data_IF_253932351919
#
_entry.id   IF_253932351919
#
_cell.length_a   1.000
_cell.length_b   1.000
_cell.length_c   1.000
_cell.angle_alpha   90.00
_cell.angle_beta   90.00
_cell.angle_gamma   90.00
#
_symmetry.space_group_name_H-M   'P 1'
#
loop_
_entity.id
_entity.type
_entity.pdbx_description
1 polymer ?
#
# COMPACT_ATOMS: atom_id res chain seq x y z
N UNK A 1 16.75 -1.45 -17.00
CA UNK A 1 17.49 -1.80 -15.83
C UNK A 1 16.14 -3.19 -15.74
N UNK A 2 16.22 -4.15 -16.20
CA UNK A 2 15.49 -5.48 -16.16
C UNK A 2 14.81 -5.26 -14.66
N UNK A 3 13.46 -5.97 -14.59
CA UNK A 3 12.59 -6.28 -13.50
C UNK A 3 12.99 -7.74 -13.09
N UNK A 4 13.48 -8.53 -12.33
CA UNK A 4 13.49 -9.50 -11.54
C UNK A 4 12.03 -10.26 -11.84
N UNK A 5 11.99 -11.27 -12.56
CA UNK A 5 10.65 -11.76 -12.87
C UNK A 5 9.59 -11.72 -11.48
N UNK A 6 10.83 -12.47 -10.88
CA UNK A 6 10.22 -12.73 -8.95
C UNK A 6 9.32 -11.60 -8.68
N UNK A 7 10.32 -10.84 -8.50
CA UNK A 7 10.39 -9.55 -8.01
C UNK A 7 9.08 -8.52 -8.28
N UNK A 8 8.61 -8.85 -10.09
CA UNK A 8 7.28 -8.69 -10.41
C UNK A 8 5.93 -9.63 -10.27
N UNK A 9 6.34 -10.64 -10.02
CA UNK A 9 4.97 -11.71 -9.29
C UNK A 9 4.43 -11.26 -8.06
N UNK A 10 5.19 -10.94 -6.86
CA UNK A 10 5.13 -10.16 -5.62
C UNK A 10 4.10 -8.80 -5.24
N UNK A 11 4.56 -8.18 -6.32
CA UNK A 11 4.54 -6.81 -6.37
C UNK A 11 2.65 -6.64 -6.84
N UNK A 12 2.21 -6.21 -5.58
CA UNK A 12 0.70 -5.65 -5.18
C UNK A 12 0.14 -4.47 -5.80
N UNK A 13 1.61 -3.57 -5.87
CA UNK A 13 1.57 -2.10 -6.41
C UNK A 13 1.93 -1.75 -7.69
N UNK A 14 0.06 -1.47 -8.15
CA UNK A 14 -0.08 -1.53 -9.45
C UNK A 14 1.00 -0.41 -10.34
N UNK A 15 1.95 -0.50 -11.61
CA UNK A 15 2.27 0.38 -12.50
C UNK A 15 1.32 1.66 -13.45
N UNK A 16 2.29 2.19 -14.21
CA UNK A 16 1.30 2.98 -15.03
C UNK A 16 0.41 2.39 -16.14
N UNK A 17 -0.33 2.44 -16.38
CA UNK A 17 -1.41 2.18 -17.37
C UNK A 17 -1.95 0.38 -17.19
N UNK A 18 -1.89 0.41 -15.89
CA UNK A 18 -2.67 -0.96 -15.30
C UNK A 18 -3.98 -0.77 -14.66
N UNK A 19 -4.58 -1.06 -15.01
CA UNK A 19 -6.37 -0.74 -14.33
C UNK A 19 -6.54 -1.68 -13.44
N UNK A 20 -6.45 -0.76 -12.24
CA UNK A 20 -6.62 -1.22 -10.78
C UNK A 20 -7.38 -0.20 -9.82
N UNK A 21 -7.84 -0.59 -8.47
CA UNK A 21 -8.59 0.28 -7.58
C UNK A 21 -7.05 1.25 -6.91
N UNK A 22 -7.48 2.40 -6.92
CA UNK A 22 -6.81 3.19 -5.85
C UNK A 22 -7.37 3.09 -4.68
N UNK A 23 -6.41 3.34 -3.78
CA UNK A 23 -6.66 3.50 -2.34
C UNK A 23 -5.73 4.40 -2.29
N UNK A 24 -5.97 5.39 -1.16
CA UNK A 24 -5.99 6.77 -0.17
C UNK A 24 -5.35 6.31 0.42
N UNK A 25 -3.99 6.61 1.21
CA UNK A 25 -3.64 7.43 2.58
C UNK A 25 -3.99 7.75 3.08
N UNK A 26 -5.00 7.94 4.28
CA UNK A 26 -5.76 9.33 5.18
C UNK A 26 -4.66 9.54 5.81
N UNK A 27 -3.87 8.58 7.00
CA UNK A 27 -3.27 9.02 7.82
C UNK A 27 -2.52 7.82 8.19
N UNK A 28 -1.19 8.23 9.05
CA UNK A 28 -0.24 6.70 9.90
C UNK A 28 -0.19 7.43 11.11
N UNK A 29 -0.45 6.23 11.94
CA UNK A 29 -0.22 6.85 13.42
C UNK A 29 0.25 5.80 14.27
N UNK A 30 1.01 5.99 14.97
CA UNK A 30 1.48 4.80 15.68
C UNK A 30 0.73 4.32 17.16
N UNK A 31 0.46 3.25 17.27
CA UNK A 31 -0.28 2.81 18.42
C UNK A 31 0.89 2.63 19.49
N UNK A 32 0.46 2.60 20.87
CA UNK A 32 0.87 2.63 22.45
C UNK A 32 1.81 1.31 21.90
N UNK A 33 0.95 0.01 21.50
CA UNK A 33 2.04 -0.85 20.91
C UNK A 33 3.18 -0.82 20.59
N UNK A 34 3.79 -0.13 19.91
CA UNK A 34 4.40 0.55 18.59
C UNK A 34 4.18 -0.16 17.29
N UNK A 35 2.97 -0.61 17.24
CA UNK A 35 2.28 -0.92 15.64
C UNK A 35 2.45 0.27 14.87
N UNK A 36 1.97 0.75 13.36
CA UNK A 36 1.78 1.27 12.83
C UNK A 36 0.31 1.04 11.97
N UNK A 37 -0.86 1.73 12.79
CA UNK A 37 -1.70 1.78 12.35
C UNK A 37 -2.39 2.83 10.94
N UNK A 38 -2.65 2.69 9.76
CA UNK A 38 -3.29 3.29 8.94
C UNK A 38 -4.33 3.05 8.10
N UNK A 39 -4.92 4.59 8.40
CA UNK A 39 -6.16 4.51 7.74
C UNK A 39 -6.52 4.73 5.94
N UNK A 40 -6.71 4.11 5.80
CA UNK A 40 -7.25 4.03 4.21
C UNK A 40 -8.62 4.14 3.77
N UNK A 41 -8.68 5.06 2.32
CA UNK A 41 -9.67 5.21 1.85
C UNK A 41 -9.96 5.01 0.20
N UNK A 42 -11.37 4.25 -0.01
CA UNK A 42 -11.39 4.40 -1.60
C UNK A 42 -11.95 5.91 -1.57
N UNK A 43 -11.78 6.29 -3.34
CA UNK A 43 -12.62 7.63 -3.98
C UNK A 43 -13.83 7.73 -3.41
N UNK A 44 -14.71 6.02 -3.19
CA UNK A 44 -15.75 5.98 -3.26
C UNK A 44 -16.21 6.40 -1.70
N UNK A 45 -15.46 6.88 -0.95
CA UNK A 45 -15.57 6.97 0.37
C UNK A 45 -15.81 5.57 1.41
N UNK A 46 -15.51 4.60 1.48
CA UNK A 46 -15.50 3.53 1.80
C UNK A 46 -14.17 3.46 2.60
N UNK A 47 -13.80 3.57 3.80
CA UNK A 47 -12.48 3.92 4.90
C UNK A 47 -12.27 2.13 5.61
N UNK A 48 -10.91 2.04 5.48
CA UNK A 48 -10.58 1.19 6.66
C UNK A 48 -9.46 0.98 7.42
N UNK A 49 -9.41 1.16 8.59
CA UNK A 49 -8.03 1.28 9.28
C UNK A 49 -7.63 -0.40 9.37
N UNK A 50 -6.18 -0.60 9.06
CA UNK A 50 -5.14 -1.46 9.02
C UNK A 50 -4.05 -1.49 10.03
N UNK A 51 -3.52 -2.50 10.46
CA UNK A 51 -2.36 -2.57 11.59
C UNK A 51 -1.14 -2.96 11.25
N UNK A 52 0.07 -2.72 10.94
CA UNK A 52 1.04 -3.21 10.57
C UNK A 52 2.52 -2.77 11.48
N UNK A 53 3.14 -4.34 11.40
CA UNK A 53 4.48 -4.29 12.29
C UNK A 53 5.42 -2.89 11.77
N UNK A 54 6.71 -2.49 12.50
CA UNK A 54 7.17 -1.85 12.00
C UNK A 54 8.35 -1.87 10.90
N UNK A 55 9.01 -3.08 10.57
CA UNK A 55 9.67 -3.50 9.40
C UNK A 55 8.39 -3.73 8.06
N UNK A 56 7.12 -3.68 8.41
CA UNK A 56 6.03 -3.99 7.41
C UNK A 56 6.12 -3.01 6.02
N UNK A 57 6.38 -3.26 4.88
CA UNK A 57 6.77 -2.18 3.27
C UNK A 57 5.24 -2.18 2.83
N UNK A 58 5.85 -0.78 1.93
CA UNK A 58 4.26 -0.65 0.75
C UNK A 58 3.83 -1.72 0.24
N UNK A 59 4.70 -3.13 -0.22
CA UNK A 59 3.87 -4.32 -0.49
C UNK A 59 3.49 -4.53 0.36
N UNK A 60 3.27 -4.83 1.85
CA UNK A 60 3.00 -5.43 2.74
C UNK A 60 0.96 -4.85 2.51
N UNK A 61 1.46 -3.14 2.58
CA UNK A 61 0.07 -2.85 2.67
C UNK A 61 -0.77 -2.78 0.97
N UNK A 62 0.26 -2.98 0.06
CA UNK A 62 -0.49 -3.11 -0.65
C UNK A 62 -1.43 -4.51 -0.83
N UNK A 63 -0.94 -5.78 -0.54
CA UNK A 63 -1.37 -6.93 -0.34
C UNK A 63 -2.40 -7.24 0.72
N UNK A 64 -2.38 -5.99 1.89
CA UNK A 64 -3.23 -6.63 2.78
C UNK A 64 -5.09 -5.28 2.52
N UNK A 65 -4.82 -4.41 1.56
CA UNK A 65 -5.44 -3.71 1.33
C UNK A 65 -6.34 -4.38 -0.10
N UNK A 66 -5.79 -4.82 -0.78
CA UNK A 66 -5.76 -6.01 -2.62
C UNK A 66 -6.85 -7.06 -1.41
N UNK A 67 -6.78 -7.78 -0.11
CA UNK A 67 -7.03 -8.84 0.32
C UNK A 67 -8.53 -8.54 1.23
N UNK A 68 -7.93 -7.57 2.03
CA UNK A 68 -9.25 -6.91 2.62
C UNK A 68 -10.78 -6.28 1.62
N UNK A 69 -10.50 -5.76 0.46
CA UNK A 69 -11.20 -5.31 -0.39
C UNK A 69 -11.17 -6.23 -1.55
N UNK A 70 -11.27 -7.40 -1.44
CA UNK A 70 -11.56 -8.32 -2.93
C UNK A 70 -10.57 -8.03 -3.86
N UNK A 71 -9.73 -7.24 -4.20
CA UNK A 71 -9.52 -6.55 -5.73
C UNK A 71 -8.98 -7.83 -6.49
N UNK A 72 -9.70 -8.26 -7.48
CA UNK A 72 -9.45 -9.36 -8.49
C UNK A 72 -8.59 -9.89 -9.18
N UNK A 73 -7.74 -8.52 -9.39
CA UNK A 73 -6.59 -8.86 -9.87
C UNK A 73 -5.49 -8.60 -8.92
N UNK A 74 -5.12 -8.75 -7.59
CA UNK A 74 -4.52 -8.76 -6.39
C UNK A 74 -3.70 -6.91 -6.04
N UNK A 75 -3.82 -6.42 -7.75
CA UNK A 75 -3.21 -5.20 -7.78
C UNK A 75 -3.59 -4.19 -7.51
N UNK A 76 -3.29 -2.76 -6.78
CA UNK A 76 -3.39 -1.33 -6.47
C UNK A 76 -3.09 -0.46 -6.42
N UNK A 77 -3.52 0.93 -6.61
CA UNK A 77 -2.59 1.92 -7.01
C UNK A 77 -2.75 2.67 -5.58
N UNK A 78 -1.61 2.79 -5.05
CA UNK A 78 -1.38 3.74 -3.52
C UNK A 78 -1.43 5.02 -3.85
N UNK A 79 -2.19 5.91 -3.55
CA UNK A 79 -2.16 7.53 -3.43
C UNK A 79 -1.44 8.05 -1.84
N UNK A 80 -0.22 8.05 -1.50
CA UNK A 80 0.00 8.94 -0.24
C UNK A 80 0.14 10.56 -0.68
N UNK A 81 -0.53 10.96 0.24
CA UNK A 81 0.07 12.62 0.02
C UNK A 81 0.80 12.75 0.46
N UNK A 82 1.66 14.03 -0.43
CA UNK A 82 3.31 14.37 -0.57
C UNK A 82 3.89 13.43 -0.85
N UNK A 83 3.88 12.29 -1.09
CA UNK A 83 4.68 10.63 -1.45
C UNK A 83 3.91 9.98 -2.72
N UNK A 84 5.31 10.28 -3.65
CA UNK A 84 5.09 9.18 -4.92
C UNK A 84 5.10 7.79 -4.43
N UNK A 85 4.73 6.93 -4.79
CA UNK A 85 4.63 5.87 -4.31
C UNK A 85 4.16 4.88 -5.86
N UNK A 86 5.32 3.84 -6.49
CA UNK A 86 4.92 3.44 -7.62
C UNK A 86 5.61 2.06 -7.50
N UNK A 87 5.30 0.73 -8.27
CA UNK A 87 5.60 -0.87 -8.29
C UNK A 87 7.27 -0.90 -8.15
N UNK A 88 8.20 -0.19 -7.84
CA UNK A 88 9.67 -0.23 -7.63
C UNK A 88 9.53 0.35 -6.01
N UNK A 89 8.48 0.92 -5.25
CA UNK A 89 8.68 0.53 -3.83
C UNK A 89 7.98 -0.14 -3.06
N UNK A 90 7.73 -1.29 -3.57
CA UNK A 90 7.19 -2.46 -2.72
C UNK A 90 8.30 -2.52 -1.61
N UNK A 91 9.32 -2.95 -1.55
CA UNK A 91 10.17 -2.87 -0.78
C UNK A 91 10.49 -1.40 0.50
N UNK A 92 10.23 -0.57 -0.12
CA UNK A 92 10.26 0.78 1.23
C UNK A 92 9.19 0.50 2.46
N UNK A 93 10.07 0.89 3.36
CA UNK A 93 9.17 0.76 4.61
C UNK A 93 8.11 1.53 5.14
N UNK A 94 7.08 1.40 5.77
CA UNK A 94 5.89 2.27 6.08
C UNK A 94 5.92 3.06 6.73
N UNK A 95 7.60 2.89 7.23
CA UNK A 95 7.78 3.53 8.68
C UNK A 95 8.67 4.82 8.15
N UNK A 96 8.55 5.17 7.24
CA UNK A 96 8.63 6.13 6.43
C UNK A 96 7.25 7.15 5.60
N UNK A 97 6.41 6.89 6.28
CA UNK A 97 5.00 7.70 6.22
C UNK A 97 5.12 8.66 7.54
N UNK A 98 5.39 9.91 6.90
CA UNK A 98 4.86 11.07 7.85
C UNK A 98 3.38 11.85 7.30
N UNK A 99 2.95 11.42 7.65
CA UNK A 99 1.05 11.97 7.85
C UNK A 99 0.25 11.81 8.49
#
# INVERSE_FOLDING_TARGET
RELDPECVSQNHIAGPGLAAPVFVVDSATRSLDGQLEIVMSRPSGQTVKLAFNSDDTFGDLASKVATHFNVESGLVHLSVPGSHVGPLDRARALSTLET
#
